data_IF_568983891870
#
_entry.id   IF_568983891870
#
_cell.length_a   1.000
_cell.length_b   1.000
_cell.length_c   1.000
_cell.angle_alpha   90.00
_cell.angle_beta   90.00
_cell.angle_gamma   90.00
#
_symmetry.space_group_name_H-M   'P 1'
#
loop_
_entity.id
_entity.type
_entity.pdbx_description
1 polymer ?
#
# COMPACT_ATOMS: atom_id res chain seq x y z
N UNK A 1 6.03 -26.75 -9.53
CA UNK A 1 6.82 -27.32 -9.51
C UNK A 1 8.57 -26.74 -10.56
N UNK A 2 8.61 -26.40 -11.66
CA UNK A 2 9.43 -25.49 -11.13
C UNK A 2 8.91 -23.90 -11.07
N UNK A 3 8.02 -23.46 -11.34
CA UNK A 3 7.64 -21.98 -10.86
C UNK A 3 7.32 -21.64 -9.38
N UNK A 4 7.40 -22.74 -8.19
CA UNK A 4 7.70 -22.71 -7.00
C UNK A 4 9.28 -22.32 -6.66
N UNK A 5 9.61 -23.30 -7.40
CA UNK A 5 11.39 -23.17 -7.48
C UNK A 5 12.23 -22.04 -7.64
N UNK A 6 11.60 -21.12 -8.86
CA UNK A 6 11.77 -19.68 -9.28
C UNK A 6 11.67 -18.87 -8.00
N UNK A 7 10.66 -19.27 -8.05
CA UNK A 7 9.76 -18.13 -6.75
C UNK A 7 10.14 -18.33 -5.55
N UNK A 8 10.94 -19.40 -5.23
CA UNK A 8 11.41 -19.37 -3.62
C UNK A 8 13.08 -18.96 -3.52
N UNK A 9 13.90 -19.77 -4.69
CA UNK A 9 14.82 -18.92 -5.17
C UNK A 9 15.33 -17.08 -5.06
N UNK A 10 13.94 -16.77 -5.83
CA UNK A 10 13.98 -15.17 -5.63
C UNK A 10 13.78 -14.57 -4.26
N UNK A 11 13.31 -15.68 -3.24
CA UNK A 11 14.25 -15.31 -1.38
C UNK A 11 15.31 -15.99 -1.11
N UNK A 12 16.02 -16.05 -1.86
CA UNK A 12 17.73 -16.80 -1.68
C UNK A 12 18.20 -15.27 -1.60
N UNK A 13 20.03 -15.46 -0.77
CA UNK A 13 20.65 -14.70 -1.07
C UNK A 13 21.64 -14.64 -2.16
N UNK A 14 21.93 -15.77 -2.72
CA UNK A 14 22.93 -15.95 -3.81
C UNK A 14 22.89 -15.97 -4.84
N UNK A 15 23.38 -14.60 -5.33
CA UNK A 15 23.57 -13.38 -5.92
C UNK A 15 23.06 -13.91 -7.70
N UNK A 16 23.66 -14.94 -8.10
CA UNK A 16 23.57 -15.72 -9.23
C UNK A 16 22.27 -16.36 -9.78
N UNK A 17 21.68 -17.39 -8.18
CA UNK A 17 20.88 -18.11 -8.58
C UNK A 17 19.24 -17.06 -8.70
N UNK A 18 19.76 -16.38 -7.65
CA UNK A 18 18.71 -14.94 -7.85
C UNK A 18 18.36 -14.38 -9.33
N UNK A 19 19.48 -13.92 -9.08
CA UNK A 19 19.59 -13.20 -11.16
C UNK A 19 18.85 -14.25 -11.91
N UNK A 20 19.54 -15.66 -12.54
CA UNK A 20 18.78 -16.25 -13.19
C UNK A 20 17.17 -16.40 -13.01
N UNK A 21 17.08 -16.64 -11.80
CA UNK A 21 15.65 -16.75 -11.32
C UNK A 21 14.71 -15.93 -11.81
N UNK A 22 14.84 -14.48 -11.38
CA UNK A 22 14.30 -13.32 -12.56
C UNK A 22 14.13 -13.55 -13.77
N UNK A 23 15.33 -13.46 -13.86
CA UNK A 23 15.09 -13.80 -16.02
C UNK A 23 14.01 -14.59 -16.41
N UNK A 24 13.86 -16.05 -15.66
CA UNK A 24 13.02 -17.45 -16.03
C UNK A 24 11.76 -16.84 -15.66
N UNK A 25 11.72 -16.30 -14.24
CA UNK A 25 10.48 -16.00 -14.48
C UNK A 25 9.62 -14.71 -14.84
N UNK A 26 10.29 -13.82 -15.49
CA UNK A 26 10.09 -12.55 -16.21
C UNK A 26 9.86 -13.68 -17.72
N UNK A 27 10.14 -14.58 -18.24
CA UNK A 27 10.18 -15.49 -19.69
C UNK A 27 8.57 -15.82 -19.45
N UNK A 28 8.83 -16.66 -18.31
CA UNK A 28 7.36 -17.38 -18.24
C UNK A 28 6.15 -16.30 -18.28
N UNK A 29 6.33 -15.36 -17.13
CA UNK A 29 4.90 -14.04 -17.57
C UNK A 29 4.72 -13.42 -19.01
N UNK A 30 5.85 -12.92 -19.13
CA UNK A 30 6.18 -12.54 -20.57
C UNK A 30 5.27 -13.70 -21.82
N UNK A 31 5.40 -15.16 -21.97
CA UNK A 31 5.00 -15.89 -22.85
C UNK A 31 4.30 -17.06 -22.27
N UNK A 32 4.31 -17.14 -21.55
CA UNK A 32 3.67 -17.90 -20.76
C UNK A 32 2.15 -17.95 -19.79
N UNK A 33 1.71 -16.71 -19.75
CA UNK A 33 1.09 -16.02 -19.09
C UNK A 33 -0.53 -16.52 -19.27
N UNK A 34 -0.80 -16.95 -20.65
CA UNK A 34 -2.33 -17.45 -20.95
C UNK A 34 -2.17 -19.36 -20.12
N UNK A 35 -1.42 -19.79 -19.96
CA UNK A 35 -1.08 -21.11 -19.11
C UNK A 35 -2.05 -20.98 -17.64
N UNK A 36 -3.10 -21.28 -17.38
CA UNK A 36 -3.65 -21.04 -16.45
C UNK A 36 -3.13 -20.86 -15.01
N UNK A 37 -1.72 -22.22 -14.99
CA UNK A 37 -0.69 -22.42 -13.42
C UNK A 37 -0.03 -21.09 -13.41
N UNK A 38 0.16 -20.71 -14.66
CA UNK A 38 1.24 -19.04 -14.48
C UNK A 38 0.65 -18.01 -13.97
N UNK A 39 -0.95 -17.64 -14.73
CA UNK A 39 -1.87 -16.69 -14.60
C UNK A 39 -2.37 -17.09 -12.78
N UNK A 40 -2.41 -18.25 -12.14
CA UNK A 40 -2.87 -18.20 -10.89
C UNK A 40 -1.41 -17.62 -9.72
N UNK A 41 -0.23 -17.77 -10.56
CA UNK A 41 1.05 -17.63 -10.07
C UNK A 41 1.27 -15.73 -10.36
N UNK A 42 0.87 -14.89 -10.53
CA UNK A 42 1.20 -13.76 -11.18
C UNK A 42 1.47 -13.00 -9.73
N UNK A 43 0.64 -13.28 -8.48
CA UNK A 43 0.79 -12.45 -7.09
C UNK A 43 1.92 -12.97 -6.74
N UNK A 44 2.14 -13.90 -6.54
CA UNK A 44 3.57 -14.37 -6.46
C UNK A 44 4.90 -13.76 -7.23
N UNK A 45 4.92 -14.24 -8.36
CA UNK A 45 5.51 -12.98 -9.61
C UNK A 45 5.60 -12.09 -9.00
N UNK A 46 4.39 -11.39 -9.23
CA UNK A 46 4.72 -9.56 -8.31
C UNK A 46 5.98 -9.70 -7.20
N UNK A 47 5.26 -10.38 -5.97
CA UNK A 47 6.50 -10.32 -4.67
C UNK A 47 7.61 -10.64 -4.67
N UNK A 48 8.04 -11.01 -5.88
CA UNK A 48 9.42 -11.81 -6.40
C UNK A 48 10.15 -10.69 -7.40
N UNK A 49 9.27 -9.92 -7.99
CA UNK A 49 10.09 -8.97 -9.02
C UNK A 49 9.63 -7.26 -7.71
N UNK A 50 8.89 -6.99 -6.97
CA UNK A 50 8.98 -6.07 -6.20
C UNK A 50 10.45 -6.44 -5.15
N UNK A 51 10.70 -7.53 -4.97
CA UNK A 51 11.90 -8.05 -4.14
C UNK A 51 13.08 -7.99 -4.90
N UNK A 52 13.18 -8.33 -6.16
CA UNK A 52 14.17 -7.73 -7.16
C UNK A 52 14.57 -6.44 -7.40
N UNK A 53 13.43 -5.50 -7.50
CA UNK A 53 13.71 -4.13 -7.63
C UNK A 53 14.66 -3.42 -6.48
N UNK A 54 14.49 -4.13 -5.22
CA UNK A 54 15.48 -4.10 -4.35
C UNK A 54 17.54 -4.24 -4.45
N UNK A 55 17.05 -5.53 -5.72
CA UNK A 55 18.60 -5.51 -6.07
C UNK A 55 19.47 -4.43 -6.20
N UNK A 56 21.20 -4.55 -5.99
CA UNK A 56 22.10 -3.73 -6.34
C UNK A 56 22.38 -3.33 -7.63
N UNK A 57 21.82 -4.56 -8.73
CA UNK A 57 22.38 -5.02 -10.10
C UNK A 57 21.08 -4.23 -11.01
N UNK A 58 22.05 -3.70 -12.19
CA UNK A 58 20.81 -2.29 -12.57
C UNK A 58 20.06 -3.51 -13.88
N UNK A 59 20.57 -4.77 -14.23
CA UNK A 59 19.96 -5.36 -15.23
C UNK A 59 18.64 -6.50 -14.58
N UNK A 60 19.06 -6.68 -13.00
CA UNK A 60 18.14 -7.64 -12.72
C UNK A 60 16.58 -6.34 -12.32
N UNK A 61 17.26 -5.06 -11.93
CA UNK A 61 16.04 -4.32 -11.78
C UNK A 61 15.23 -3.55 -13.07
N UNK A 62 16.05 -3.65 -14.14
CA UNK A 62 15.09 -3.70 -15.40
C UNK A 62 14.54 -4.56 -15.39
N UNK A 63 14.64 -6.03 -15.22
CA UNK A 63 13.82 -7.14 -15.44
C UNK A 63 12.74 -7.23 -14.41
N UNK A 64 12.99 -6.83 -13.55
CA UNK A 64 12.07 -6.64 -12.20
C UNK A 64 10.93 -6.09 -12.84
N UNK A 65 11.08 -4.61 -12.90
CA UNK A 65 10.59 -3.48 -13.36
C UNK A 65 9.52 -4.19 -14.94
N UNK A 66 10.60 -4.53 -15.57
CA UNK A 66 9.46 -4.98 -17.09
C UNK A 66 8.72 -6.08 -16.54
N UNK A 67 8.87 -6.82 -15.78
CA UNK A 67 7.85 -7.97 -15.36
C UNK A 67 6.86 -7.10 -14.38
N UNK A 68 7.33 -6.41 -13.11
CA UNK A 68 5.98 -5.67 -12.85
C UNK A 68 4.87 -5.46 -13.68
N UNK A 69 5.31 -4.40 -15.05
CA UNK A 69 4.39 -4.28 -16.29
C UNK A 69 3.70 -5.18 -16.91
N UNK A 70 4.44 -6.41 -16.60
CA UNK A 70 3.87 -7.59 -17.51
C UNK A 70 2.29 -8.17 -15.95
N UNK A 71 2.76 -7.94 -15.08
CA UNK A 71 2.39 -8.57 -14.17
C UNK A 71 0.94 -7.64 -14.23
N UNK A 72 0.97 -6.30 -14.14
CA UNK A 72 -0.02 -5.39 -13.86
C UNK A 72 -0.57 -5.33 -15.30
N UNK A 73 -0.39 -5.76 -16.34
CA UNK A 73 -1.50 -5.37 -17.38
C UNK A 73 -1.67 -6.60 -17.78
N UNK A 74 -1.32 -7.83 -17.36
CA UNK A 74 -2.37 -9.33 -17.09
C UNK A 74 -3.15 -9.73 -16.11
N UNK A 75 -2.58 -8.74 -14.99
CA UNK A 75 -3.49 -9.16 -13.82
C UNK A 75 -4.68 -8.69 -13.50
N UNK A 76 -5.08 -9.23 -12.46
CA UNK A 76 -6.92 -8.47 -11.83
C UNK A 76 -6.53 -7.35 -11.58
N UNK A 77 -7.91 -6.70 -11.42
CA UNK A 77 -8.21 -4.91 -11.34
C UNK A 77 -7.29 -4.91 -9.62
N UNK A 78 -7.71 -6.28 -8.72
CA UNK A 78 -6.53 -6.33 -7.02
C UNK A 78 -5.19 -6.17 -7.46
N UNK A 79 -4.65 -6.51 -8.32
CA UNK A 79 -3.25 -6.07 -8.19
C UNK A 79 -3.00 -4.40 -8.65
N UNK A 80 -3.89 -4.24 -9.08
CA UNK A 80 -3.78 -2.52 -9.60
C UNK A 80 -4.18 -1.53 -8.69
N UNK A 81 -5.00 -2.27 -7.44
CA UNK A 81 -5.38 -1.52 -6.11
C UNK A 81 -4.43 -1.56 -5.21
N UNK A 82 -2.89 -1.97 -5.28
CA UNK A 82 -2.30 -1.98 -3.92
C UNK A 82 -1.72 -0.35 -4.10
N UNK A 83 -1.70 0.64 -3.75
CA UNK A 83 -1.88 1.75 -3.75
C UNK A 83 -0.56 1.99 -2.75
N UNK A 84 -0.33 1.52 -1.70
CA UNK A 84 0.64 1.57 -0.79
C UNK A 84 2.21 1.41 -1.99
N UNK A 85 2.44 0.69 -2.87
CA UNK A 85 3.40 0.53 -3.66
C UNK A 85 4.16 1.89 -4.05
N UNK A 86 3.28 2.52 -4.38
CA UNK A 86 3.34 3.67 -4.88
C UNK A 86 4.42 4.81 -4.32
N UNK A 87 4.06 3.96 -3.10
CA UNK A 87 4.69 5.05 -1.40
C UNK A 87 5.41 4.40 -0.85
N UNK A 88 6.23 3.44 -1.66
CA UNK A 88 7.25 2.55 -0.90
C UNK A 88 8.37 3.51 -0.83
N UNK A 89 9.57 3.52 0.69
CA UNK A 89 10.11 4.21 1.05
C UNK A 89 11.68 4.09 0.08
N UNK A 90 11.55 2.84 -0.74
CA UNK A 90 12.38 2.20 -1.45
C UNK A 90 12.31 3.22 -2.99
N UNK A 91 13.47 4.10 -3.58
CA UNK A 91 13.00 4.89 -4.57
C UNK A 91 13.33 3.96 -5.68
N UNK A 92 13.59 2.95 -5.91
CA UNK A 92 13.60 2.13 -6.97
C UNK A 92 12.02 1.41 -7.08
N UNK A 93 11.90 1.08 -6.03
CA UNK A 93 9.96 0.55 -6.08
C UNK A 93 9.31 1.95 -6.50
N UNK A 94 9.56 2.87 -5.19
CA UNK A 94 8.57 3.83 -5.43
C UNK A 94 8.61 4.69 -7.02
N UNK A 95 9.81 4.45 -8.19
CA UNK A 95 9.80 4.80 -9.18
C UNK A 95 9.11 3.99 -10.26
N UNK A 96 9.67 2.58 -10.24
CA UNK A 96 8.77 1.33 -11.22
C UNK A 96 7.42 1.67 -10.78
N UNK A 97 6.79 1.77 -9.62
CA UNK A 97 5.11 1.54 -9.52
C UNK A 97 4.56 2.71 -10.04
N UNK A 98 5.46 3.87 -9.49
CA UNK A 98 4.64 5.01 -10.08
C UNK A 98 4.53 4.89 -11.94
N UNK A 99 6.03 4.93 -12.48
CA UNK A 99 5.81 4.60 -14.11
C UNK A 99 4.93 3.45 -14.62
N UNK A 100 4.33 2.37 -13.99
CA UNK A 100 3.45 1.34 -14.44
C UNK A 100 2.00 1.91 -14.06
N UNK A 101 1.94 2.85 -13.20
CA UNK A 101 0.68 3.59 -12.47
C UNK A 101 0.10 4.12 -13.48
N UNK A 102 1.58 5.18 -14.04
CA UNK A 102 0.69 6.02 -15.33
C UNK A 102 0.84 5.41 -16.22
N UNK A 103 1.34 4.26 -17.02
CA UNK A 103 1.05 3.79 -17.91
C UNK A 103 -0.19 2.73 -18.23
N UNK A 104 -0.48 2.25 -16.86
CA UNK A 104 -1.92 1.42 -16.83
C UNK A 104 -3.13 2.12 -15.99
N UNK A 105 -3.16 3.06 -15.70
CA UNK A 105 -4.10 4.14 -14.90
C UNK A 105 -4.51 5.11 -16.04
N UNK A 106 -5.41 5.59 -16.73
CA UNK A 106 -5.25 6.06 -17.88
C UNK A 106 -6.65 7.42 -16.55
N UNK A 107 -7.41 7.00 -15.95
CA UNK A 107 -8.62 7.79 -15.24
C UNK A 107 -8.21 7.38 -13.75
N UNK A 108 -7.10 7.82 -13.50
CA UNK A 108 -6.53 7.75 -11.73
C UNK A 108 -7.60 7.88 -10.99
N UNK A 109 -8.51 9.15 -11.18
CA UNK A 109 -9.37 9.39 -9.79
C UNK A 109 -10.68 8.62 -9.95
N UNK A 110 -11.41 8.12 -10.85
CA UNK A 110 -12.27 7.43 -11.45
C UNK A 110 -11.79 6.09 -10.26
N UNK A 111 -10.76 5.11 -11.24
CA UNK A 111 -10.12 4.04 -10.28
C UNK A 111 -10.13 4.31 -8.82
N UNK A 112 -9.74 4.75 -8.11
CA UNK A 112 -9.21 5.57 -7.15
C UNK A 112 -10.59 5.09 -6.20
N UNK A 113 -11.97 6.21 -7.05
CA UNK A 113 -13.10 6.20 -6.19
C UNK A 113 -13.54 4.73 -6.53
N UNK A 114 -13.72 4.24 -7.73
CA UNK A 114 -14.67 2.69 -7.93
C UNK A 114 -14.14 1.48 -7.06
N UNK A 115 -12.45 1.79 -6.54
CA UNK A 115 -12.19 0.64 -5.43
C UNK A 115 -11.52 1.10 -4.71
N UNK A 116 -12.61 2.80 -3.69
CA UNK A 116 -11.95 3.09 -2.83
C UNK A 116 -11.55 2.35 -0.98
N UNK A 117 -13.07 1.60 -1.18
CA UNK A 117 -13.30 0.70 -0.27
C UNK A 117 -12.01 -0.32 -0.23
N UNK A 118 -11.62 -1.08 -1.03
CA UNK A 118 -10.46 -2.39 -1.41
C UNK A 118 -9.64 -1.96 -1.14
N UNK A 119 -8.95 -0.35 -1.57
CA UNK A 119 -7.79 -0.21 -1.56
C UNK A 119 -7.75 0.65 -0.29
N UNK A 120 -8.93 0.84 0.38
CA UNK A 120 -8.82 1.36 1.76
C UNK A 120 -8.54 0.45 2.83
N UNK A 121 -9.10 -1.08 2.92
CA UNK A 121 -9.20 -1.96 3.85
C UNK A 121 -7.39 -2.68 3.35
N UNK A 122 -7.35 -2.86 2.09
CA UNK A 122 -5.60 -2.47 2.00
C UNK A 122 -4.66 -2.43 2.97
N UNK A 123 -4.79 -0.62 2.82
CA UNK A 123 -4.07 -0.05 3.26
C UNK A 123 -4.32 -0.12 5.26
N UNK A 124 -4.95 -0.03 5.70
CA UNK A 124 -5.58 -0.60 6.96
C UNK A 124 -5.14 -1.76 7.41
N UNK A 125 -4.76 -2.61 6.45
CA UNK A 125 -4.46 -4.13 6.95
C UNK A 125 -2.85 -3.89 6.76
N UNK A 126 -2.02 -3.11 5.94
CA UNK A 126 -0.63 -3.19 6.17
C UNK A 126 0.09 -2.21 7.11
N UNK A 127 -0.86 -1.40 7.23
CA UNK A 127 -0.43 -0.04 8.01
C UNK A 127 0.19 -1.11 9.53
N UNK A 128 -0.67 -1.94 10.21
CA UNK A 128 -0.25 -2.97 10.90
C UNK A 128 0.07 -3.95 10.96
N UNK A 129 0.86 -4.02 9.53
CA UNK A 129 1.78 -5.42 9.36
C UNK A 129 3.05 -5.79 9.48
N UNK A 130 3.54 -6.62 9.70
CA UNK A 130 4.97 -7.01 9.76
C UNK A 130 5.93 -6.25 9.39
N UNK A 131 5.96 -6.03 8.15
CA UNK A 131 6.75 -5.11 7.31
C UNK A 131 6.71 -3.75 7.58
N UNK A 132 8.28 -3.04 7.92
CA UNK A 132 7.82 -1.55 8.27
C UNK A 132 7.94 -0.92 7.23
N UNK A 133 8.38 -1.52 6.15
CA UNK A 133 7.89 -0.80 4.70
C UNK A 133 6.70 -0.32 4.21
N UNK A 134 5.97 -1.68 4.52
CA UNK A 134 4.56 -1.92 4.25
C UNK A 134 3.96 -0.69 5.23
N UNK A 135 3.98 -0.67 6.50
CA UNK A 135 3.78 0.57 7.40
C UNK A 135 3.94 2.08 7.05
N UNK A 136 4.79 2.30 6.84
CA UNK A 136 5.09 3.14 6.52
C UNK A 136 4.36 3.84 5.09
N UNK A 137 4.54 3.12 4.21
CA UNK A 137 3.84 3.02 2.41
C UNK A 137 2.56 3.36 2.65
N UNK A 138 1.83 2.83 3.79
CA UNK A 138 0.36 2.45 3.78
C UNK A 138 0.04 3.70 4.65
N UNK A 139 0.72 4.53 5.87
CA UNK A 139 0.19 6.18 6.59
C UNK A 139 0.63 7.12 5.30
N UNK A 140 1.38 7.06 4.78
CA UNK A 140 1.71 7.98 3.44
C UNK A 140 0.61 7.68 2.18
N UNK A 141 0.13 6.88 1.70
CA UNK A 141 -0.60 6.31 0.90
C UNK A 141 -2.04 6.74 1.48
N UNK A 142 -2.55 6.57 2.65
CA UNK A 142 -3.47 6.46 3.63
C UNK A 142 -3.85 8.12 3.09
N UNK A 143 -2.79 8.92 3.63
CA UNK A 143 -2.64 10.30 4.02
C UNK A 143 -3.22 10.98 2.70
N UNK A 144 -2.31 10.80 1.42
CA UNK A 144 -2.86 11.13 0.02
C UNK A 144 -4.08 10.54 0.16
N UNK A 145 -4.78 9.56 -0.01
CA UNK A 145 -6.15 8.57 -0.51
C UNK A 145 -6.97 9.73 0.27
N UNK A 146 -7.05 10.43 1.77
CA UNK A 146 -8.15 10.90 2.08
C UNK A 146 -8.17 12.41 1.83
N UNK A 147 -7.14 13.08 1.51
CA UNK A 147 -6.65 14.41 1.46
C UNK A 147 -7.71 14.78 0.43
N UNK A 148 -8.46 16.00 -0.17
CA UNK A 148 -9.29 16.32 -1.28
C UNK A 148 -10.58 15.47 -1.22
N UNK A 149 -10.79 14.51 -0.23
CA UNK A 149 -12.18 13.49 -0.10
C UNK A 149 -13.05 14.34 0.50
N UNK A 150 -14.00 14.21 1.09
CA UNK A 150 -15.20 14.53 1.63
C UNK A 150 -15.14 13.66 2.61
N UNK A 151 -16.11 13.91 3.69
CA UNK A 151 -15.81 13.05 4.94
C UNK A 151 -16.81 11.78 4.90
N UNK A 152 -17.76 12.19 3.94
CA UNK A 152 -18.77 10.91 3.92
C UNK A 152 -18.34 9.88 3.07
N UNK A 153 -17.07 10.04 2.54
CA UNK A 153 -16.31 8.91 1.92
C UNK A 153 -15.78 7.83 2.37
N UNK A 154 -15.20 8.27 3.58
CA UNK A 154 -14.33 7.87 4.43
C UNK A 154 -14.94 7.66 5.81
N UNK A 155 -15.93 8.04 5.77
CA UNK A 155 -16.75 8.30 7.15
C UNK A 155 -16.69 6.75 8.23
N UNK A 156 -17.14 5.63 7.94
CA UNK A 156 -17.31 4.62 8.08
C UNK A 156 -15.90 3.86 8.49
N UNK A 157 -14.56 4.26 8.03
CA UNK A 157 -12.97 3.76 8.31
C UNK A 157 -12.72 4.96 9.37
N UNK A 158 -13.32 6.30 9.41
CA UNK A 158 -12.35 7.42 10.50
C UNK A 158 -12.12 6.82 11.91
N UNK A 159 -13.21 6.47 12.59
CA UNK A 159 -12.41 5.72 13.69
C UNK A 159 -11.44 4.59 13.44
N UNK A 160 -11.38 3.89 12.76
CA UNK A 160 -10.31 2.73 12.67
C UNK A 160 -9.03 3.19 12.37
N UNK A 161 -8.97 4.75 11.52
CA UNK A 161 -7.81 5.45 10.76
C UNK A 161 -7.05 6.11 12.02
N UNK A 162 -7.64 6.47 12.95
CA UNK A 162 -7.16 6.46 13.89
C UNK A 162 -6.63 5.91 15.08
N UNK A 163 -7.18 4.96 15.34
CA UNK A 163 -6.95 3.99 15.93
C UNK A 163 -5.51 2.98 15.85
N UNK A 164 -5.24 3.08 14.18
CA UNK A 164 -4.18 2.40 13.67
C UNK A 164 -3.00 2.97 13.51
N UNK A 165 -3.36 4.70 12.96
CA UNK A 165 -1.81 5.86 13.09
C UNK A 165 -1.66 5.90 14.11
N UNK A 166 -2.31 5.45 15.62
CA UNK A 166 -1.56 5.60 16.86
C UNK A 166 -0.86 4.72 17.54
N UNK A 167 -1.07 3.34 16.92
CA UNK A 167 -0.94 2.11 16.83
C UNK A 167 1.04 2.10 16.03
N UNK A 168 0.85 2.69 14.91
CA UNK A 168 2.14 3.00 15.15
C UNK A 168 2.53 4.30 15.12
N UNK A 169 2.56 5.11 15.91
CA UNK A 169 3.00 6.54 16.04
C UNK A 169 4.93 6.29 17.02
N UNK A 170 4.19 5.66 17.58
CA UNK A 170 5.82 4.42 18.59
C UNK A 170 6.08 3.28 17.85
N UNK A 171 6.65 3.36 16.55
CA UNK A 171 6.92 2.50 15.46
C UNK A 171 8.46 2.30 15.96
N UNK A 172 9.05 1.18 15.90
CA UNK A 172 10.48 1.01 16.16
C UNK A 172 11.25 1.75 15.13
N UNK A 173 11.20 2.09 13.60
CA UNK A 173 11.38 2.83 12.88
C UNK A 173 11.04 4.33 12.57
N UNK A 174 12.25 5.20 13.00
CA UNK A 174 11.84 6.74 12.69
C UNK A 174 10.99 7.09 11.36
N UNK A 175 11.16 6.40 10.56
CA UNK A 175 10.56 6.95 9.42
C UNK A 175 9.16 6.65 9.31
N UNK A 176 8.76 5.55 9.74
CA UNK A 176 7.54 5.23 9.92
C UNK A 176 6.60 5.82 11.39
N UNK A 177 6.93 6.08 12.10
CA UNK A 177 6.59 7.30 13.64
C UNK A 177 6.08 8.60 12.65
N UNK A 178 7.29 8.93 12.00
CA UNK A 178 7.40 10.43 10.84
C UNK A 178 6.03 10.33 10.21
N UNK A 179 5.74 9.59 9.76
CA UNK A 179 4.41 8.93 8.48
C UNK A 179 3.68 8.42 9.51
N UNK A 180 3.55 8.08 10.21
CA UNK A 180 2.34 8.19 11.20
C UNK A 180 1.90 9.44 12.13
N UNK A 181 2.46 10.20 12.55
CA UNK A 181 2.94 11.82 12.91
C UNK A 181 1.95 12.25 11.39
N UNK A 182 2.45 12.10 10.32
CA UNK A 182 1.84 12.64 9.39
C UNK A 182 0.39 12.64 9.16
N UNK A 183 -0.12 10.96 9.01
CA UNK A 183 -1.15 10.84 8.83
C UNK A 183 -2.26 11.58 9.70
N UNK A 184 -1.80 11.74 11.22
CA UNK A 184 -2.46 11.46 12.19
C UNK A 184 -2.87 13.59 12.01
N UNK A 185 -1.80 14.00 11.74
CA UNK A 185 -1.90 15.60 10.99
C UNK A 185 -2.91 16.04 10.04
N UNK A 186 -3.07 14.93 9.01
CA UNK A 186 -3.99 15.06 7.67
C UNK A 186 -5.41 14.83 8.86
N UNK A 187 -5.79 13.84 9.61
CA UNK A 187 -6.38 13.30 10.01
C UNK A 187 -7.78 14.71 11.29
N UNK A 188 -6.38 15.32 11.88
CA UNK A 188 -6.66 16.56 12.46
C UNK A 188 -7.12 18.10 11.65
N UNK A 189 -6.40 18.34 10.69
CA UNK A 189 -6.80 19.26 9.69
C UNK A 189 -8.36 18.92 8.87
N UNK A 190 -8.45 17.43 8.63
CA UNK A 190 -9.68 17.10 7.67
C UNK A 190 -10.74 17.59 8.98
N UNK A 191 -10.55 17.69 10.11
CA UNK A 191 -11.53 17.53 10.83
C UNK A 191 -11.83 18.91 11.36
N UNK A 192 -11.13 19.87 11.70
CA UNK A 192 -10.86 21.01 11.53
C UNK A 192 -11.42 21.72 10.07
N UNK A 193 -11.16 21.48 9.19
CA UNK A 193 -11.45 21.92 8.10
C UNK A 193 -13.02 21.62 8.01
N UNK A 194 -13.27 20.65 8.30
CA UNK A 194 -15.43 20.13 8.22
C UNK A 194 -15.87 20.84 9.28
N UNK A 195 -14.96 21.16 10.79
CA UNK A 195 -15.72 22.15 11.53
C UNK A 195 -15.92 23.62 11.27
N UNK A 196 -14.72 24.15 10.20
CA UNK A 196 -15.02 25.65 9.70
C UNK A 196 -15.54 25.71 8.64
N UNK A 197 -16.26 24.72 7.62
CA UNK A 197 -16.88 24.62 6.50
C UNK A 197 -18.34 24.63 7.04
N UNK A 198 -18.82 24.59 8.40
CA UNK A 198 -20.47 23.63 8.60
C UNK A 198 -20.41 23.92 9.70
N UNK A 199 -21.36 25.04 10.23
CA UNK A 199 -21.66 25.45 11.52
C UNK A 199 -23.09 24.57 11.81
N UNK A 200 -23.36 23.73 11.27
CA UNK A 200 -24.71 23.02 11.24
C UNK A 200 -24.81 21.34 9.90
N UNK A 201 -23.37 20.99 10.47
CA UNK A 201 -23.79 19.79 8.96
C UNK A 201 -24.03 18.61 10.21
N UNK A 202 -24.77 17.42 10.09
CA UNK A 202 -24.77 16.15 10.36
C UNK A 202 -23.14 15.40 10.08
N UNK A 203 -22.87 16.15 9.38
CA UNK A 203 -21.30 15.16 8.91
C UNK A 203 -20.20 15.66 10.34
N UNK A 204 -20.64 16.85 10.54
CA UNK A 204 -19.53 17.71 11.58
C UNK A 204 -19.96 16.88 12.99
N UNK A 205 -20.66 16.72 12.98
CA UNK A 205 -21.30 16.15 14.96
C UNK A 205 -21.24 14.83 14.98
N UNK A 206 -21.02 14.28 13.65
CA UNK A 206 -20.69 12.70 13.24
C UNK A 206 -19.04 12.40 13.58
N UNK A 207 -18.70 13.75 12.82
CA UNK A 207 -17.36 13.73 12.69
C UNK A 207 -16.27 13.33 14.53
N UNK A 208 -17.19 15.00 15.01
CA UNK A 208 -16.95 15.09 16.08
C UNK A 208 -16.76 14.42 17.34
N UNK A 209 -18.24 13.34 17.01
CA UNK A 209 -18.82 12.22 17.86
C UNK A 209 -17.87 11.16 17.65
N UNK A 210 -17.22 10.88 16.53
CA UNK A 210 -16.28 9.85 16.65
C UNK A 210 -14.96 10.15 17.30
N UNK A 211 -14.52 11.32 16.82
CA UNK A 211 -13.00 12.06 16.81
C UNK A 211 -13.33 12.02 18.11
N UNK A 212 -14.24 12.45 19.37
CA UNK A 212 -13.90 12.57 20.69
C UNK A 212 -14.49 11.45 21.43
N UNK A 213 -15.11 10.53 21.21
CA UNK A 213 -15.75 8.94 21.52
C UNK A 213 -13.98 8.41 21.52
N UNK A 214 -13.71 8.13 20.31
CA UNK A 214 -11.84 7.81 20.21
C UNK A 214 -10.98 8.64 21.01
N UNK A 215 -10.54 9.93 21.40
CA UNK A 215 -9.78 10.22 22.62
C UNK A 215 -10.40 10.51 23.73
N UNK A 216 -11.28 10.17 24.02
CA UNK A 216 -12.02 10.19 25.83
C UNK A 216 -12.37 8.56 25.74
N UNK A 217 -11.97 7.78 25.12
CA UNK A 217 -11.90 6.64 24.81
C UNK A 217 -10.44 5.91 25.69
N UNK A 218 -10.77 5.08 26.46
CA UNK A 218 -9.23 4.15 27.12
C UNK A 218 -8.32 3.05 26.57
N UNK A 219 -8.76 3.39 24.92
CA UNK A 219 -7.69 2.97 23.51
C UNK A 219 -6.65 3.85 23.74
N UNK A 220 -6.83 5.28 24.15
CA UNK A 220 -5.61 6.23 24.11
C UNK A 220 -4.50 5.91 25.64
N UNK A 221 -5.10 5.00 26.37
CA UNK A 221 -4.48 4.83 28.13
C UNK A 221 -3.48 3.90 27.83
N UNK A 222 -3.41 3.07 27.16
CA UNK A 222 -2.03 2.63 26.71
C UNK A 222 -2.19 1.49 28.06
N UNK A 223 -3.45 1.04 28.19
CA UNK A 223 -3.51 0.09 28.85
C UNK A 223 -3.72 -1.41 27.75
N UNK A 224 -2.38 -1.84 27.21
CA UNK A 224 -2.23 -2.93 26.95
C UNK A 224 -2.52 -3.80 27.82
N UNK A 225 -3.55 -5.06 27.80
CA UNK A 225 -3.95 -5.76 28.71
C UNK A 225 -2.89 -6.83 28.36
N UNK A 226 -2.09 -7.22 29.66
CA UNK A 226 -1.15 -7.83 29.47
C UNK A 226 -1.30 -9.30 29.06
#
# INVERSE_FOLDING_TARGET
>A
MVLDRLIQNTKDTKHSLFKASGVWLFSFVQYCSHVTEVHQRLREAQASFMRLLSARDDMVQETASRGLTLVYEKGDEALRTQLHYRFDPNPNVQRSMNNIWKATVKEPTAILNQHFDLIMEDLLKNIVGKEWRAREASCSAISDLIQGRKYSQYERYYSTLWVVSLKVIDDAKGSVRKAALDLSMVLSKTLVHTLESSSENTSTKAMMGQALEFLLSDKLSGKTTR
#
